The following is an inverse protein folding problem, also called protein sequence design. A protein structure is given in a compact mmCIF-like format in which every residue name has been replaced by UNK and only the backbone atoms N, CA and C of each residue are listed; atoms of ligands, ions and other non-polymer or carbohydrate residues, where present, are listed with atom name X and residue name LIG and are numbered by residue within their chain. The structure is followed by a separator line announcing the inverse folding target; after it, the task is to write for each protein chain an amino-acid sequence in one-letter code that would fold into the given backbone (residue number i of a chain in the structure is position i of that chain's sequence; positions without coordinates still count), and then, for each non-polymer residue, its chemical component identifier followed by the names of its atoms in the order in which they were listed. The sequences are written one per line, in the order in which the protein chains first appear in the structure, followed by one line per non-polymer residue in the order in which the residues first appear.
data_IF_749638805261
#
_entry.id   IF_749638805261
#
_cell.length_a   1.000
_cell.length_b   1.000
_cell.length_c   1.000
_cell.angle_alpha   90.00
_cell.angle_beta   90.00
_cell.angle_gamma   90.00
#
_symmetry.space_group_name_H-M   'P 1'
#
loop_
_entity.id
_entity.type
_entity.pdbx_description
1 polymer ?
#
# COMPACT_ATOMS: atom_id res chain seq x y z
N UNK A 1 67.78 -13.26 -13.41
CA UNK A 1 67.56 -12.14 -12.85
C UNK A 1 66.39 -11.72 -13.55
N UNK A 2 65.90 -11.83 -14.50
CA UNK A 2 65.00 -10.98 -15.95
C UNK A 2 63.58 -11.51 -15.21
N UNK A 3 63.23 -12.65 -14.89
CA UNK A 3 62.13 -13.52 -14.75
C UNK A 3 61.10 -12.88 -13.63
N UNK A 4 61.97 -13.18 -12.36
CA UNK A 4 62.04 -12.62 -11.18
C UNK A 4 61.54 -11.16 -10.96
N UNK A 5 61.83 -10.26 -11.82
CA UNK A 5 61.50 -8.79 -12.01
C UNK A 5 59.65 -8.68 -12.62
N UNK A 6 59.54 -9.34 -13.29
CA UNK A 6 58.20 -9.50 -14.73
C UNK A 6 57.71 -10.25 -13.26
N UNK A 7 57.67 -11.36 -12.79
CA UNK A 7 56.99 -11.64 -11.69
C UNK A 7 56.45 -10.70 -10.49
N UNK A 8 57.63 -9.73 -10.16
CA UNK A 8 56.83 -9.39 -8.73
C UNK A 8 56.27 -7.83 -9.71
N UNK A 9 56.65 -7.48 -10.36
CA UNK A 9 55.87 -6.60 -11.30
C UNK A 9 54.42 -6.57 -11.43
N UNK A 10 54.35 -7.96 -12.22
CA UNK A 10 53.11 -8.53 -12.23
C UNK A 10 52.13 -8.96 -10.95
N UNK A 11 52.62 -9.40 -9.75
CA UNK A 11 52.39 -9.34 -8.54
C UNK A 11 51.78 -7.91 -7.99
N UNK A 12 52.39 -6.90 -8.18
CA UNK A 12 52.67 -5.46 -7.40
C UNK A 12 51.13 -5.04 -8.15
N UNK A 13 51.42 -4.68 -9.46
CA UNK A 13 50.39 -4.35 -10.21
C UNK A 13 49.10 -5.09 -10.28
N UNK A 14 48.94 -6.35 -10.18
CA UNK A 14 47.63 -6.79 -10.01
C UNK A 14 46.70 -6.62 -8.35
N UNK A 15 48.05 -6.47 -7.68
CA UNK A 15 47.75 -6.57 -6.04
C UNK A 15 46.98 -4.36 -6.33
N UNK A 16 47.62 -3.56 -6.89
CA UNK A 16 47.43 -2.11 -6.98
C UNK A 16 45.76 -2.40 -7.54
N UNK A 17 45.53 -3.20 -8.85
CA UNK A 17 44.21 -3.31 -9.22
C UNK A 17 43.34 -3.89 -8.13
N UNK A 18 43.66 -5.08 -7.32
CA UNK A 18 42.24 -5.50 -6.46
C UNK A 18 42.05 -4.68 -5.52
N UNK A 19 43.13 -3.94 -4.71
CA UNK A 19 42.97 -2.94 -4.05
C UNK A 19 42.09 -1.75 -4.78
N UNK A 20 42.22 -1.23 -5.70
CA UNK A 20 41.43 -0.19 -6.72
C UNK A 20 40.01 -0.98 -6.94
N UNK A 21 39.87 -1.98 -7.48
CA UNK A 21 38.60 -2.63 -7.46
C UNK A 21 38.19 -2.67 -6.17
N UNK A 22 38.42 -3.22 -5.05
CA UNK A 22 38.17 -3.44 -3.69
C UNK A 22 37.66 -1.97 -3.24
N UNK A 23 38.36 -0.71 -3.30
CA UNK A 23 38.30 0.49 -3.12
C UNK A 23 37.00 1.33 -4.00
N UNK A 24 36.91 1.10 -5.12
CA UNK A 24 35.98 1.37 -5.98
C UNK A 24 34.39 0.24 -5.57
N UNK A 25 34.75 -0.93 -5.03
CA UNK A 25 33.43 -1.12 -4.88
C UNK A 25 33.23 -1.00 -3.34
N UNK A 26 34.25 -0.42 -2.16
CA UNK A 26 33.53 -0.16 -1.02
C UNK A 26 33.27 1.59 -1.03
N UNK A 27 33.47 2.79 -2.01
CA UNK A 27 33.22 3.33 -2.02
C UNK A 27 31.62 3.85 -3.17
N UNK A 28 31.65 2.55 -3.82
CA UNK A 28 30.04 2.43 -4.56
C UNK A 28 29.15 1.80 -3.68
N UNK A 29 29.68 1.13 -2.92
CA UNK A 29 28.64 0.23 -1.93
C UNK A 29 28.15 0.50 -1.17
N UNK A 30 29.39 2.00 -0.35
CA UNK A 30 28.73 2.59 0.26
C UNK A 30 28.03 3.73 -0.50
N UNK A 31 26.86 3.25 -1.12
CA UNK A 31 25.38 3.85 -1.20
C UNK A 31 24.75 3.97 0.29
N UNK A 32 25.28 5.27 1.37
CA UNK A 32 24.97 5.57 2.59
C UNK A 32 23.61 6.49 2.14
N UNK A 33 23.00 6.22 1.56
CA UNK A 33 21.47 7.08 1.32
C UNK A 33 20.54 5.83 0.51
N UNK A 34 21.21 4.97 0.50
CA UNK A 34 19.78 3.73 0.17
C UNK A 34 19.40 3.29 1.59
N UNK A 35 18.34 4.01 2.22
CA UNK A 35 17.96 3.39 3.59
C UNK A 35 17.35 1.85 3.25
N UNK A 36 17.70 1.32 3.95
CA UNK A 36 17.77 -0.15 4.30
C UNK A 36 15.92 -0.47 4.32
N UNK A 37 15.51 0.17 3.56
CA UNK A 37 13.94 -0.43 3.36
C UNK A 37 13.89 -1.75 2.04
N UNK A 38 13.96 -2.84 2.97
CA UNK A 38 13.21 -4.02 2.48
C UNK A 38 11.85 -3.52 2.43
N UNK A 39 11.33 -4.24 1.72
CA UNK A 39 9.58 -4.26 1.66
C UNK A 39 9.21 -2.59 1.76
N UNK A 40 9.70 -1.80 0.49
CA UNK A 40 8.91 -0.59 -0.04
C UNK A 40 7.63 -1.52 -0.66
N UNK A 41 6.64 -1.77 0.08
CA UNK A 41 5.11 -1.31 -0.19
C UNK A 41 4.81 0.51 -0.42
N UNK A 42 3.88 1.11 -1.56
CA UNK A 42 4.06 2.34 -1.85
C UNK A 42 3.74 3.21 -1.05
N UNK A 43 3.28 2.73 0.77
CA UNK A 43 2.51 2.80 1.52
C UNK A 43 3.83 4.28 2.48
N UNK A 44 4.90 4.60 1.88
CA UNK A 44 5.89 5.12 2.48
C UNK A 44 5.70 6.41 1.91
N UNK A 45 5.32 6.56 0.83
CA UNK A 45 5.39 7.60 -0.27
C UNK A 45 4.02 8.50 -0.27
N UNK A 46 2.90 8.15 0.24
CA UNK A 46 1.82 8.82 0.18
C UNK A 46 1.74 9.34 1.45
N UNK A 47 2.07 9.15 2.86
CA UNK A 47 2.03 10.97 3.65
C UNK A 47 2.34 11.94 3.78
N UNK A 48 1.25 12.79 3.25
CA UNK A 48 1.41 14.05 3.48
C UNK A 48 1.59 14.53 1.61
N UNK A 49 1.65 13.90 1.11
CA UNK A 49 2.35 13.99 -0.75
C UNK A 49 0.56 14.53 -1.76
N UNK A 50 -0.73 14.37 -0.70
CA UNK A 50 -1.63 15.38 -1.19
C UNK A 50 -1.85 16.57 -0.84
N UNK A 51 -0.73 17.24 0.36
CA UNK A 51 -0.63 18.51 0.64
C UNK A 51 0.66 19.11 -0.29
N UNK A 52 1.30 18.74 -0.97
CA UNK A 52 2.46 19.06 -1.80
C UNK A 52 2.07 19.63 -3.35
N UNK A 53 2.34 20.97 -2.91
CA UNK A 53 2.40 21.47 -4.49
C UNK A 53 3.32 21.16 -4.94
N UNK A 54 2.81 21.04 -6.59
CA UNK A 54 3.45 19.90 -7.49
C UNK A 54 3.54 21.05 -8.81
N UNK A 55 3.72 22.18 -8.76
CA UNK A 55 3.91 23.05 -9.38
C UNK A 55 2.79 22.86 -11.07
N UNK A 56 2.66 23.99 -11.68
CA UNK A 56 1.99 23.51 -13.18
C UNK A 56 2.49 22.60 -13.62
N UNK A 57 1.42 21.77 -14.07
CA UNK A 57 1.42 20.11 -15.11
C UNK A 57 0.74 20.36 -16.36
N UNK A 58 0.10 21.57 -16.39
CA UNK A 58 -0.67 22.10 -17.96
C UNK A 58 -0.11 21.72 -19.19
N UNK A 59 1.19 21.77 -19.46
CA UNK A 59 2.14 21.36 -20.73
C UNK A 59 2.48 20.44 -20.35
N UNK A 60 2.42 19.45 -20.08
CA UNK A 60 2.05 17.87 -19.73
C UNK A 60 1.38 17.65 -19.70
N UNK A 61 0.30 17.65 -19.20
CA UNK A 61 -1.34 17.27 -19.46
C UNK A 61 -1.75 17.49 -21.39
N UNK A 62 -1.68 19.05 -21.27
CA UNK A 62 -1.77 18.96 -23.18
C UNK A 62 -0.62 18.04 -24.18
N UNK A 63 0.54 17.74 -23.69
CA UNK A 63 1.48 17.19 -24.47
C UNK A 63 0.63 15.71 -24.86
N UNK A 64 0.26 15.16 -23.49
CA UNK A 64 -0.43 13.72 -23.65
C UNK A 64 -1.64 13.93 -24.41
N UNK A 65 -2.28 14.89 -24.27
CA UNK A 65 -3.58 14.65 -25.02
C UNK A 65 -3.02 15.18 -26.71
N UNK A 66 -1.83 15.70 -27.27
CA UNK A 66 -1.83 16.25 -28.33
C UNK A 66 -1.21 14.98 -29.37
N UNK A 67 -0.73 14.00 -27.99
CA UNK A 67 -0.02 12.81 -28.55
C UNK A 67 -0.94 11.78 -28.93
N UNK A 68 -2.18 11.93 -28.43
CA UNK A 68 -3.36 11.32 -27.94
C UNK A 68 -3.05 9.77 -27.47
N UNK A 69 -2.16 10.01 -26.08
CA UNK A 69 -1.39 8.75 -25.79
C UNK A 69 -3.05 7.80 -25.04
N UNK A 70 -2.62 6.64 -24.86
CA UNK A 70 -3.47 5.63 -24.09
C UNK A 70 -3.87 5.85 -22.74
N UNK A 71 -4.79 5.79 -22.19
CA UNK A 71 -4.90 5.74 -20.26
C UNK A 71 -3.92 4.84 -19.81
N UNK A 72 -4.07 5.10 -18.59
CA UNK A 72 -3.12 4.58 -17.62
C UNK A 72 -3.50 3.00 -17.58
N UNK A 73 -5.21 2.79 -17.34
CA UNK A 73 -5.61 1.45 -17.30
C UNK A 73 -4.68 0.32 -18.41
N UNK A 74 -5.30 1.22 -19.64
CA UNK A 74 -4.66 0.39 -20.97
C UNK A 74 -3.29 0.09 -21.24
N UNK A 75 -2.16 0.84 -20.10
CA UNK A 75 -0.89 0.43 -20.21
C UNK A 75 -0.90 -0.93 -18.93
N UNK A 76 -2.23 -0.49 -17.98
CA UNK A 76 -1.64 -1.56 -17.25
C UNK A 76 -2.61 -3.13 -17.50
N UNK A 77 -3.38 -2.92 -18.82
CA UNK A 77 -4.33 -4.08 -19.09
C UNK A 77 -2.96 -4.88 -20.18
N UNK A 78 -2.09 -3.49 -20.69
CA UNK A 78 -1.68 -4.41 -22.09
C UNK A 78 -0.01 -4.51 -22.10
N UNK A 79 0.30 -3.57 -21.48
CA UNK A 79 2.24 -3.67 -21.02
C UNK A 79 2.63 -4.54 -19.83
N UNK A 80 1.56 -3.98 -18.32
CA UNK A 80 2.22 -4.05 -17.13
C UNK A 80 0.99 -4.88 -16.70
N UNK A 81 0.90 -6.02 -17.39
CA UNK A 81 -0.76 -7.08 -16.97
C UNK A 81 -0.46 -7.68 -15.48
N UNK A 82 0.84 -7.89 -15.21
CA UNK A 82 1.23 -8.74 -13.60
C UNK A 82 1.36 -7.56 -12.73
N UNK A 83 1.06 -6.40 -12.78
CA UNK A 83 1.42 -5.04 -11.95
C UNK A 83 0.06 -5.64 -10.85
N UNK A 84 0.81 -5.35 -9.56
CA UNK A 84 -0.56 -6.14 -7.86
C UNK A 84 -1.48 -4.76 -8.36
N UNK A 85 -0.96 -3.71 -8.98
CA UNK A 85 -1.72 -2.56 -8.70
C UNK A 85 -3.46 -2.69 -9.19
N UNK A 86 -4.62 -2.07 -8.20
CA UNK A 86 -6.15 -2.23 -9.01
C UNK A 86 -6.19 -1.80 -9.97
N UNK A 87 -6.48 -2.32 -11.42
CA UNK A 87 -7.08 -1.60 -12.81
C UNK A 87 -7.98 -0.55 -12.31
N UNK A 88 -9.18 -1.34 -11.72
CA UNK A 88 -10.06 -0.03 -10.77
C UNK A 88 -10.95 -0.66 -9.63
N UNK A 89 -11.04 0.66 -8.77
CA UNK A 89 -11.47 0.94 -7.73
C UNK A 89 -12.85 1.77 -7.59
N UNK A 90 -13.51 1.46 -6.75
CA UNK A 90 -14.66 2.28 -6.70
C UNK A 90 -14.31 3.14 -5.58
N UNK A 91 -13.18 3.34 -4.47
CA UNK A 91 -13.22 4.58 -3.64
C UNK A 91 -11.54 4.24 -3.65
N UNK A 92 -10.50 5.36 -3.28
CA UNK A 92 -9.88 5.32 -2.46
C UNK A 92 -9.51 6.66 -1.59
N UNK A 93 -9.73 6.23 -0.58
CA UNK A 93 -9.08 7.27 0.60
C UNK A 93 -9.53 7.01 2.31
N UNK A 94 -10.31 7.05 3.03
CA UNK A 94 -10.26 6.64 4.11
C UNK A 94 -11.62 6.11 4.50
N UNK A 95 -11.46 5.22 5.18
CA UNK A 95 -12.79 4.42 5.51
C UNK A 95 -13.49 4.66 6.70
N UNK A 96 -14.22 5.42 7.28
CA UNK A 96 -14.21 6.28 8.32
C UNK A 96 -15.67 5.88 9.11
N UNK A 97 -15.50 5.66 10.15
CA UNK A 97 -17.03 5.04 11.27
C UNK A 97 -17.71 6.23 11.51
N UNK A 98 -19.44 5.96 11.51
CA UNK A 98 -20.13 6.58 11.47
C UNK A 98 -20.40 7.47 12.92
N UNK A 99 -20.53 6.81 13.43
CA UNK A 99 -20.59 6.54 15.29
C UNK A 99 -19.14 7.31 16.22
N UNK A 100 -18.01 7.42 15.43
CA UNK A 100 -16.50 7.60 16.40
C UNK A 100 -16.00 8.44 16.06
N UNK A 101 -16.33 8.79 14.72
CA UNK A 101 -15.69 9.32 13.51
C UNK A 101 -14.27 9.01 13.55
N UNK A 102 -13.93 7.76 13.76
CA UNK A 102 -12.46 7.55 13.58
C UNK A 102 -12.41 6.49 12.24
N UNK A 103 -11.12 5.99 11.82
CA UNK A 103 -10.79 5.71 10.15
C UNK A 103 -10.19 4.21 11.02
N UNK A 104 -10.19 3.46 9.79
CA UNK A 104 -9.40 2.30 9.67
C UNK A 104 -7.53 2.66 9.24
N UNK A 105 -7.12 2.08 10.00
CA UNK A 105 -5.47 2.69 9.73
C UNK A 105 -4.55 1.34 10.21
N UNK A 106 -3.86 1.31 9.02
CA UNK A 106 -2.81 0.44 9.22
C UNK A 106 -1.81 0.23 10.18
N UNK A 107 -1.85 1.35 11.01
CA UNK A 107 -0.74 2.00 12.00
C UNK A 107 1.10 1.23 11.55
N UNK A 108 1.05 1.12 10.44
CA UNK A 108 2.61 1.32 9.91
C UNK A 108 2.36 -0.18 10.22
N UNK A 109 1.70 -1.25 10.54
CA UNK A 109 1.95 -2.55 10.58
C UNK A 109 1.89 -3.48 9.10
N UNK A 110 2.55 -4.36 9.31
CA UNK A 110 3.17 -5.12 8.17
C UNK A 110 2.25 -6.62 8.62
N UNK A 111 2.55 -7.43 7.03
CA UNK A 111 1.73 -8.34 6.92
C UNK A 111 1.25 -9.58 8.12
N UNK A 112 -0.03 -10.25 8.37
CA UNK A 112 -0.27 -10.92 9.04
C UNK A 112 -0.46 -10.33 10.60
N UNK A 113 -0.56 -9.07 10.77
CA UNK A 113 -0.81 -8.38 11.69
C UNK A 113 -1.77 -7.25 11.65
N UNK A 114 -2.97 -7.57 12.61
CA UNK A 114 -4.26 -6.57 12.90
C UNK A 114 -4.24 -5.42 12.25
N UNK A 115 -5.68 -4.95 11.18
CA UNK A 115 -5.62 -3.86 11.40
C UNK A 115 -6.12 -3.07 12.59
N UNK A 116 -5.27 -1.34 12.48
CA UNK A 116 -5.88 -0.72 13.44
C UNK A 116 -7.43 0.07 13.66
N UNK A 117 -7.55 0.86 13.93
CA UNK A 117 -8.37 1.68 14.33
C UNK A 117 -8.62 3.18 15.04
N UNK A 118 -7.93 4.59 14.06
CA UNK A 118 -7.64 5.15 15.49
C UNK A 118 -8.05 6.82 14.57
N UNK A 119 -7.99 7.87 15.64
CA UNK A 119 -8.47 9.08 14.48
C UNK A 119 -8.21 9.64 13.68
N UNK A 120 -8.93 9.46 12.71
CA UNK A 120 -8.93 10.58 11.33
C UNK A 120 -8.02 11.61 11.39
N UNK A 121 -7.06 11.41 10.72
CA UNK A 121 -6.02 13.14 10.16
C UNK A 121 -6.10 13.28 8.95
N UNK A 122 -6.50 12.98 7.97
CA UNK A 122 -6.84 13.25 6.69
C UNK A 122 -5.31 14.23 6.18
N UNK A 123 -4.35 13.15 6.19
CA UNK A 123 -3.06 13.03 5.61
C UNK A 123 -2.47 11.89 4.69
N UNK A 124 -3.17 11.28 4.23
CA UNK A 124 -2.90 10.08 2.97
C UNK A 124 -2.35 8.51 4.55
N UNK A 125 -1.41 8.38 3.80
CA UNK A 125 -0.61 7.14 4.20
C UNK A 125 -1.41 6.13 4.84
N UNK A 126 -1.15 5.89 5.91
CA UNK A 126 -1.79 4.54 6.77
C UNK A 126 -3.23 4.03 7.16
N UNK A 127 -4.12 5.85 6.69
CA UNK A 127 -5.28 5.87 6.73
C UNK A 127 -6.25 5.65 4.93
N UNK A 128 -5.23 5.39 4.07
CA UNK A 128 -5.62 5.34 2.86
C UNK A 128 -5.50 3.98 2.52
N UNK A 129 -6.82 3.70 2.58
CA UNK A 129 -7.66 1.97 1.83
C UNK A 129 -8.13 2.58 0.41
N UNK A 130 -7.80 1.31 -0.70
CA UNK A 130 -8.33 0.93 -1.92
C UNK A 130 -9.79 0.18 -1.62
N UNK A 131 -11.14 0.57 -2.19
CA UNK A 131 -12.28 -0.38 -2.30
C UNK A 131 -11.99 -1.01 -3.73
N UNK A 132 -12.00 -2.15 -3.99
CA UNK A 132 -11.33 -2.65 -5.58
C UNK A 132 -12.41 -3.22 -6.51
N UNK A 133 -12.48 -3.29 -6.91
CA UNK A 133 -14.07 -3.79 -8.33
C UNK A 133 -13.89 -5.21 -8.04
N UNK A 134 -12.55 -6.01 -7.60
CA UNK A 134 -12.87 -7.37 -6.95
C UNK A 134 -13.57 -7.60 -5.64
N UNK A 135 -13.81 -6.14 -5.07
CA UNK A 135 -14.23 -6.71 -3.64
C UNK A 135 -13.86 -6.58 -2.48
N UNK A 136 -12.21 -6.33 -3.08
CA UNK A 136 -11.49 -6.01 -1.85
C UNK A 136 -11.10 -4.89 -1.43
N UNK A 137 -10.69 -4.82 0.24
CA UNK A 137 -10.27 -3.59 1.26
C UNK A 137 -8.66 -3.73 1.15
N UNK A 138 -7.88 -2.94 0.33
CA UNK A 138 -6.68 -3.13 0.74
C UNK A 138 -5.73 -1.78 0.76
N UNK A 139 -4.41 -1.86 1.37
CA UNK A 139 -3.49 -1.39 1.76
C UNK A 139 -2.48 -1.39 1.09
N UNK A 140 -1.75 -0.94 -0.02
CA UNK A 140 -0.72 -1.78 -0.86
C UNK A 140 -1.04 -2.78 -1.42
N UNK A 141 -0.58 -3.48 -1.41
CA UNK A 141 -0.70 -5.42 -2.05
C UNK A 141 -1.17 -6.22 -0.10
N UNK A 142 -1.48 -5.43 0.75
CA UNK A 142 -1.89 -5.98 1.29
C UNK A 142 -3.86 -5.42 1.77
N UNK A 143 -4.44 -6.84 1.57
CA UNK A 143 -6.13 -6.92 1.46
C UNK A 143 -6.48 -7.12 3.26
N UNK A 144 -7.40 -6.62 3.75
CA UNK A 144 -8.01 -7.20 4.91
C UNK A 144 -8.66 -8.47 4.26
N UNK A 145 -8.35 -9.28 5.81
CA UNK A 145 -8.46 -10.60 5.86
C UNK A 145 -9.00 -11.05 7.24
N UNK A 146 -10.44 -11.79 7.17
CA UNK A 146 -10.87 -12.32 8.09
C UNK A 146 -11.30 -14.34 7.93
N UNK A 147 -10.43 -14.53 9.06
CA UNK A 147 -10.12 -16.40 8.89
C UNK A 147 -11.18 -16.85 10.16
N UNK A 148 -11.98 -16.01 11.04
CA UNK A 148 -12.77 -16.49 11.81
C UNK A 148 -14.19 -16.09 12.00
N UNK A 149 -15.69 -16.43 12.54
CA UNK A 149 -16.38 -15.86 13.16
C UNK A 149 -16.20 -15.15 13.81
N UNK A 150 -16.83 -14.14 14.09
CA UNK A 150 -16.64 -12.76 14.95
C UNK A 150 -15.16 -12.51 15.24
N UNK A 151 -14.29 -12.37 14.04
CA UNK A 151 -12.68 -12.79 14.19
C UNK A 151 -12.44 -11.24 13.95
N UNK A 152 -10.80 -10.71 14.77
CA UNK A 152 -10.06 -9.59 14.52
C UNK A 152 -10.10 -9.26 12.54
N UNK A 153 -9.35 -8.70 12.35
CA UNK A 153 -9.78 -8.06 10.72
C UNK A 153 -7.76 -7.87 10.87
N UNK A 154 -7.60 -8.78 9.90
CA UNK A 154 -5.93 -8.76 10.13
C UNK A 154 -5.70 -8.32 8.49
N UNK A 155 -4.32 -7.81 8.26
CA UNK A 155 -3.62 -7.34 7.07
C UNK A 155 -2.85 -8.47 6.47
N UNK A 156 -3.20 -9.37 5.53
CA UNK A 156 -2.67 -9.99 4.48
C UNK A 156 -2.55 -10.25 3.44
N UNK A 157 -1.29 -10.39 2.59
CA UNK A 157 -1.39 -10.27 0.61
C UNK A 157 -2.54 -10.58 0.29
N UNK A 158 -2.72 -9.84 -0.77
CA UNK A 158 -3.93 -9.57 -1.26
C UNK A 158 -3.82 -10.80 -2.81
N UNK A 159 -4.78 -12.39 -2.52
CA UNK A 159 -4.19 -13.62 -2.96
C UNK A 159 -5.66 -13.50 -3.89
N UNK A 160 -6.35 -12.90 -4.26
CA UNK A 160 -7.21 -12.65 -5.70
C UNK A 160 -8.25 -13.67 -5.73
N UNK A 161 -8.66 -14.87 -4.67
CA UNK A 161 -9.23 -15.86 -4.84
C UNK A 161 -10.96 -15.09 -3.98
N UNK A 162 -10.90 -14.18 -3.76
CA UNK A 162 -12.12 -13.97 -3.18
C UNK A 162 -12.04 -14.62 -1.43
N UNK A 163 -13.20 -14.84 -1.15
CA UNK A 163 -13.75 -15.81 0.10
C UNK A 163 -13.86 -14.93 1.47
N UNK A 164 -12.98 -15.12 2.25
CA UNK A 164 -11.93 -14.58 3.65
C UNK A 164 -11.41 -13.16 2.90
N UNK A 165 -11.10 -12.90 2.27
CA UNK A 165 -10.73 -11.19 1.64
C UNK A 165 -11.84 -10.35 0.67
N UNK A 166 -12.93 -10.67 0.85
CA UNK A 166 -14.12 -10.35 0.02
C UNK A 166 -15.26 -9.30 0.81
N UNK A 167 -15.42 -8.16 0.76
CA UNK A 167 -16.17 -7.12 1.20
C UNK A 167 -17.70 -6.52 0.30
N UNK A 168 -18.49 -6.26 0.63
CA UNK A 168 -19.34 -6.28 -0.27
C UNK A 168 -20.00 -5.10 0.36
N UNK A 169 -19.18 -3.69 -0.20
CA UNK A 169 -20.16 -2.77 0.37
C UNK A 169 -21.77 -2.08 0.24
N UNK A 170 -22.37 -1.88 0.73
CA UNK A 170 -24.04 -1.02 0.45
C UNK A 170 -23.70 0.24 0.98
N UNK A 171 -23.84 0.96 -0.49
CA UNK A 171 -23.79 2.54 -0.23
C UNK A 171 -25.07 2.93 0.61
N UNK A 172 -26.30 2.30 0.70
CA UNK A 172 -27.13 3.10 1.28
C UNK A 172 -27.33 2.67 2.67
N UNK A 173 -26.94 1.34 3.14
CA UNK A 173 -26.87 1.17 4.38
C UNK A 173 -25.55 1.87 5.19
N UNK A 174 -24.54 1.94 3.99
CA UNK A 174 -23.05 2.49 4.43
C UNK A 174 -22.43 1.13 5.16
N UNK A 175 -22.60 -0.33 4.95
CA UNK A 175 -22.31 -1.46 5.66
C UNK A 175 -21.70 -2.25 4.99
N UNK A 176 -20.28 -2.81 5.46
CA UNK A 176 -19.01 -3.55 4.89
C UNK A 176 -19.52 -4.98 5.38
N UNK A 177 -20.07 -5.77 3.97
CA UNK A 177 -20.13 -7.20 4.58
C UNK A 177 -19.20 -7.76 4.21
N UNK A 178 -18.71 -8.65 5.09
CA UNK A 178 -17.97 -10.02 5.07
C UNK A 178 -18.47 -11.23 4.29
N UNK A 179 -18.73 -11.52 2.86
CA UNK A 179 -19.45 -12.36 2.13
C UNK A 179 -19.47 -13.92 2.94
N UNK A 180 -18.21 -14.26 3.11
CA UNK A 180 -17.87 -15.44 3.42
C UNK A 180 -18.84 -16.45 4.63
N UNK A 181 -18.90 -14.95 5.91
CA UNK A 181 -19.25 -15.38 6.94
C UNK A 181 -20.31 -14.77 7.51
N UNK A 182 -20.78 -13.79 6.07
CA UNK A 182 -21.94 -13.07 6.16
C UNK A 182 -22.19 -12.26 7.39
N UNK A 183 -21.30 -11.22 8.03
CA UNK A 183 -21.38 -10.94 8.58
C UNK A 183 -20.86 -9.25 9.07
N UNK A 184 -20.75 -7.98 9.35
CA UNK A 184 -20.66 -6.84 9.35
C UNK A 184 -19.16 -6.34 9.60
N UNK A 185 -18.40 -5.97 9.32
CA UNK A 185 -17.36 -4.83 9.77
C UNK A 185 -17.94 -3.97 10.85
N UNK A 186 -17.67 -3.80 12.25
CA UNK A 186 -17.66 -3.77 12.92
C UNK A 186 -16.81 -2.94 13.88
N UNK A 187 -16.87 -1.97 14.20
CA UNK A 187 -15.54 -0.72 15.42
C UNK A 187 -15.44 -1.97 16.48
N UNK A 188 -13.90 -1.16 16.59
CA UNK A 188 -13.14 -2.60 17.96
C UNK A 188 -14.59 -2.24 18.84
N UNK A 189 -13.65 -3.64 19.83
CA UNK A 189 -15.00 -4.22 21.12
C UNK A 189 -14.44 -3.27 22.03
N UNK A 190 -15.04 -3.26 23.24
CA UNK A 190 -14.60 -2.83 24.68
C UNK A 190 -13.05 -3.82 25.19
N UNK A 191 -12.85 -4.80 24.69
CA UNK A 191 -11.93 -5.83 25.28
C UNK A 191 -10.78 -5.60 24.16
N UNK A 192 -11.29 -4.86 23.08
CA UNK A 192 -9.41 -4.44 21.99
C UNK A 192 -9.91 -3.27 21.58
N UNK A 193 -9.74 -2.23 22.10
CA UNK A 193 -10.91 -0.47 21.80
C UNK A 193 -9.67 -0.17 20.09
N UNK A 194 -8.71 -0.77 19.92
CA UNK A 194 -7.91 -0.62 18.55
C UNK A 194 -8.22 -1.31 17.36
N UNK A 195 -8.96 -2.49 17.64
CA UNK A 195 -8.61 -3.41 16.16
C UNK A 195 -10.23 -3.95 16.04
N UNK A 196 -11.08 -3.30 14.98
CA UNK A 196 -12.39 -3.64 14.22
C UNK A 196 -11.98 -5.57 14.39
N UNK A 197 -14.06 -5.73 14.18
CA UNK A 197 -13.73 -6.75 14.22
C UNK A 197 -15.05 -7.38 13.22
N UNK A 198 -15.14 -8.75 13.12
CA UNK A 198 -17.32 -8.66 12.32
C UNK A 198 -17.77 -8.62 13.59
N UNK A 199 -19.19 -8.56 13.38
CA UNK A 199 -19.91 -8.71 14.26
C UNK A 199 -21.13 -9.47 12.89
N UNK A 200 -22.77 -10.04 13.71
CA UNK A 200 -23.96 -10.21 13.08
C UNK A 200 -24.29 -8.96 12.66
N UNK A 201 -24.55 -8.58 11.39
CA UNK A 201 -25.02 -7.52 11.14
C UNK A 201 -26.44 -6.83 11.46
N UNK A 202 -26.35 -5.81 12.38
CA UNK A 202 -27.28 -5.60 13.00
C UNK A 202 -27.85 -3.87 12.87
N UNK A 203 -27.52 -3.30 11.66
CA UNK A 203 -27.54 -1.65 11.12
C UNK A 203 -27.05 -0.75 12.24
N UNK A 204 -26.69 -0.93 13.51
CA UNK A 204 -25.77 0.18 14.48
C UNK A 204 -25.01 0.90 13.26
N UNK A 205 -24.29 2.21 13.95
CA UNK A 205 -23.67 3.03 13.69
C UNK A 205 -22.54 2.77 13.82
N UNK A 206 -22.11 1.80 14.65
CA UNK A 206 -21.26 1.30 14.46
C UNK A 206 -20.66 0.16 13.57
N UNK A 207 -21.36 -0.10 12.43
CA UNK A 207 -21.42 -1.26 11.51
C UNK A 207 -21.10 -0.16 10.22
N UNK A 208 -21.59 1.24 10.39
CA UNK A 208 -21.66 2.23 9.36
C UNK A 208 -20.18 2.92 8.92
N UNK A 209 -19.77 2.77 8.11
CA UNK A 209 -18.41 3.41 7.22
C UNK A 209 -18.67 4.29 5.85
N UNK A 210 -18.60 5.14 6.05
CA UNK A 210 -18.08 6.14 5.19
C UNK A 210 -17.10 6.02 3.87
N UNK A 211 -16.90 5.50 3.11
CA UNK A 211 -15.44 5.58 2.13
C UNK A 211 -15.36 6.86 1.57
N UNK A 212 -14.48 7.70 2.46
CA UNK A 212 -14.39 9.02 1.53
C UNK A 212 -12.80 8.70 0.65
N UNK A 213 -13.20 9.06 -0.65
CA UNK A 213 -12.30 9.70 -1.18
C UNK A 213 -11.40 10.38 -0.87
N UNK A 214 -9.79 10.25 -0.68
CA UNK A 214 -9.32 11.22 -1.15
C UNK A 214 -8.87 11.89 -2.02
N UNK A 215 -9.55 13.29 -1.86
CA UNK A 215 -9.68 14.39 -3.34
C UNK A 215 -8.39 14.62 -3.14
N UNK A 216 -7.39 14.32 -4.60
CA UNK A 216 -6.40 15.55 -4.97
C UNK A 216 -7.29 16.28 -5.00
N UNK A 217 -7.14 17.60 -4.80
CA UNK A 217 -7.62 18.88 -4.93
C UNK A 217 -7.18 19.06 -6.40
N UNK A 218 -7.41 19.27 -7.60
CA UNK A 218 -7.12 19.62 -8.89
C UNK A 218 -7.58 21.07 -9.55
#
# INVERSE_FOLDING_TARGET
MRRFIYCKVVLTTSLVWVLVDVFLLLYFSECNKCDDRKDRSLLPALRGVMRVDYGDVSSRKALREALKCKPFSWYLENIYPDSQIPRRYYSLGEIRNVETNQCVDNMGRKENEKVGFFNCHGMGGNQVFSYTADKEIRTDDLCLDVSRINGPVVMLKCHHMKGNQMFEYDAERLTLLHVNSNQCLDMPSEEDKMVPTLRDCNGSRSQQWLLRNMTLSV
#
